data_IF_910569960447
#
_entry.id   IF_910569960447
#
_cell.length_a   1.000
_cell.length_b   1.000
_cell.length_c   1.000
_cell.angle_alpha   90.00
_cell.angle_beta   90.00
_cell.angle_gamma   90.00
#
_symmetry.space_group_name_H-M   'P 1'
#
loop_
_entity.id
_entity.type
_entity.pdbx_description
1 polymer ?
#
# COMPACT_ATOMS: atom_id res chain seq x y z
N UNK A 1 4.51 20.61 -0.49
CA UNK A 1 5.11 19.84 -1.99
C UNK A 1 6.50 19.07 -2.05
N UNK A 2 7.63 18.98 -1.23
CA UNK A 2 8.47 18.46 -1.42
C UNK A 2 8.21 16.90 -1.15
N UNK A 3 7.65 16.14 0.31
CA UNK A 3 7.00 14.97 0.38
C UNK A 3 6.28 14.05 -1.54
N UNK A 4 5.09 15.22 -1.15
CA UNK A 4 4.50 14.56 -3.06
C UNK A 4 5.83 14.48 -4.20
N UNK A 5 6.32 15.75 -4.20
CA UNK A 5 7.23 15.48 -5.06
C UNK A 5 8.24 14.19 -4.77
N UNK A 6 8.93 13.66 -3.69
CA UNK A 6 9.54 12.86 -3.72
C UNK A 6 8.71 11.51 -3.88
N UNK A 7 7.57 11.37 -3.43
CA UNK A 7 6.26 10.40 -3.97
C UNK A 7 6.41 9.99 -5.75
N UNK A 8 5.80 11.25 -6.29
CA UNK A 8 6.33 11.34 -7.92
C UNK A 8 7.33 10.72 -8.44
N UNK A 9 8.49 11.21 -7.73
CA UNK A 9 9.86 10.96 -8.28
C UNK A 9 10.32 9.39 -7.92
N UNK A 10 9.68 8.56 -6.79
CA UNK A 10 9.70 7.57 -6.49
C UNK A 10 9.03 6.75 -7.82
N UNK A 11 7.82 7.08 -8.06
CA UNK A 11 6.70 6.50 -8.46
C UNK A 11 7.77 6.58 -9.75
N UNK A 12 7.82 7.43 -10.86
CA UNK A 12 8.40 7.44 -11.84
C UNK A 12 9.80 6.20 -12.07
N UNK A 13 10.88 6.74 -10.98
CA UNK A 13 11.48 5.30 -11.23
C UNK A 13 11.20 4.21 -10.94
N UNK A 14 10.37 3.50 -10.00
CA UNK A 14 9.45 2.61 -9.97
C UNK A 14 9.11 1.93 -11.34
N UNK A 15 8.33 3.06 -12.71
CA UNK A 15 7.81 2.88 -13.96
C UNK A 15 8.87 2.26 -14.66
N UNK A 16 10.22 3.44 -14.35
CA UNK A 16 11.37 3.13 -15.12
C UNK A 16 12.31 1.72 -15.07
N UNK A 17 12.40 1.17 -13.90
CA UNK A 17 13.10 0.57 -13.15
C UNK A 17 12.50 -1.03 -13.23
N UNK A 18 11.36 -0.85 -13.13
CA UNK A 18 10.51 -2.18 -12.74
C UNK A 18 11.21 -2.85 -11.09
N UNK A 19 10.87 -1.83 -10.18
CA UNK A 19 11.12 -2.42 -9.24
C UNK A 19 10.06 -1.64 -8.52
N UNK A 20 9.53 -2.45 -6.78
CA UNK A 20 9.07 -2.06 -5.74
C UNK A 20 8.98 -0.42 -5.34
N UNK A 21 7.50 -0.21 -5.71
CA UNK A 21 7.60 1.37 -5.14
C UNK A 21 7.39 1.32 -3.39
N UNK A 22 7.68 0.14 -2.66
CA UNK A 22 7.99 0.01 -1.22
C UNK A 22 8.38 -0.92 -0.68
N UNK A 23 8.79 -1.19 0.64
CA UNK A 23 10.09 -2.39 1.16
C UNK A 23 8.69 -3.44 1.35
N UNK A 24 7.44 -2.92 1.41
CA UNK A 24 6.17 -3.72 1.46
C UNK A 24 5.51 -4.16 0.40
N UNK A 25 5.71 -4.80 -0.66
CA UNK A 25 5.18 -5.39 -1.31
C UNK A 25 3.70 -6.27 -1.41
N UNK A 26 3.68 -6.25 -0.02
CA UNK A 26 2.24 -7.26 0.12
C UNK A 26 2.10 -8.25 0.22
N UNK A 27 0.43 -8.21 0.72
CA UNK A 27 -0.30 -9.79 0.28
C UNK A 27 -1.06 -9.93 -1.24
N UNK A 28 -1.04 -10.87 -1.68
CA UNK A 28 -1.94 -10.60 -3.30
C UNK A 28 -3.31 -11.20 -2.60
N UNK A 29 -4.22 -10.34 -3.11
CA UNK A 29 -5.68 -10.31 -3.27
C UNK A 29 -5.78 -10.59 -4.93
N UNK A 30 -6.25 -11.74 -5.21
CA UNK A 30 -7.19 -11.96 -6.79
C UNK A 30 -8.41 -12.30 -6.42
N UNK A 31 -8.84 -11.24 -7.25
CA UNK A 31 -10.18 -10.97 -7.96
C UNK A 31 -10.56 -11.59 -8.90
N UNK A 32 -11.58 -12.79 -9.06
CA UNK A 32 -11.81 -13.66 -10.36
C UNK A 32 -12.90 -13.76 -10.61
N UNK A 33 -13.89 -13.57 -11.75
CA UNK A 33 -14.81 -13.91 -12.47
C UNK A 33 -14.61 -14.74 -13.80
N UNK A 34 -15.44 -15.86 -13.27
CA UNK A 34 -15.51 -17.47 -13.85
C UNK A 34 -16.37 -17.19 -15.17
N UNK A 35 -16.37 -16.74 -16.35
CA UNK A 35 -17.44 -16.81 -17.11
C UNK A 35 -18.06 -18.49 -17.16
N UNK A 36 -19.21 -18.33 -17.64
CA UNK A 36 -19.79 -19.68 -17.39
C UNK A 36 -20.21 -20.43 -18.60
N UNK A 37 -19.56 -19.96 -19.37
CA UNK A 37 -18.85 -20.29 -20.80
C UNK A 37 -17.67 -20.50 -21.14
N UNK A 38 -16.51 -20.13 -19.81
CA UNK A 38 -15.54 -20.47 -20.17
C UNK A 38 -14.75 -22.02 -20.07
N UNK A 39 -14.32 -21.98 -21.06
CA UNK A 39 -13.68 -23.45 -20.72
C UNK A 39 -11.98 -23.45 -20.32
N UNK A 40 -11.92 -24.25 -19.11
CA UNK A 40 -10.88 -24.31 -18.58
C UNK A 40 -9.92 -25.44 -18.60
N UNK A 41 -9.25 -25.61 -19.23
CA UNK A 41 -8.32 -27.31 -19.14
C UNK A 41 -7.02 -26.78 -17.82
N UNK A 42 -7.51 -27.31 -16.81
CA UNK A 42 -6.75 -27.37 -15.13
C UNK A 42 -6.19 -29.20 -15.07
N UNK A 43 -5.24 -28.67 -15.14
CA UNK A 43 -4.32 -29.74 -14.28
C UNK A 43 -4.33 -30.59 -12.85
N UNK A 44 -4.95 -29.16 -12.52
CA UNK A 44 -5.15 -28.82 -10.65
C UNK A 44 -5.73 -28.00 -10.48
N UNK A 45 -6.61 -27.79 -9.40
CA UNK A 45 -7.24 -26.82 -8.78
C UNK A 45 -6.79 -25.43 -8.71
N UNK A 46 -7.99 -24.44 -9.39
CA UNK A 46 -7.60 -23.17 -10.11
C UNK A 46 -6.88 -22.28 -8.88
N UNK A 47 -7.37 -22.45 -7.44
CA UNK A 47 -6.68 -21.87 -6.47
C UNK A 47 -5.38 -22.21 -6.56
N UNK A 48 -5.04 -23.59 -6.59
CA UNK A 48 -3.25 -23.93 -6.60
C UNK A 48 -3.05 -23.00 -8.48
N UNK A 49 -2.97 -23.37 -9.07
CA UNK A 49 -2.09 -22.41 -10.20
C UNK A 49 -2.47 -21.12 -10.02
N UNK A 50 -3.03 -20.32 -9.41
CA UNK A 50 -3.13 -19.07 -9.03
C UNK A 50 -2.25 -18.92 -7.89
N UNK A 51 -1.81 -19.62 -6.67
CA UNK A 51 -0.49 -19.57 -5.92
C UNK A 51 0.34 -19.97 -6.63
N UNK A 52 0.51 -21.05 -7.38
CA UNK A 52 2.31 -21.18 -8.47
C UNK A 52 2.55 -20.04 -8.99
N UNK A 53 1.47 -19.18 -9.53
CA UNK A 53 1.54 -18.17 -10.03
C UNK A 53 1.90 -16.88 -9.00
N UNK A 54 1.54 -16.81 -8.17
CA UNK A 54 2.03 -15.79 -6.76
C UNK A 54 3.55 -16.12 -6.41
N UNK A 55 3.75 -17.06 -6.25
CA UNK A 55 5.12 -18.10 -5.82
C UNK A 55 5.94 -17.50 -6.96
N UNK A 56 5.94 -17.85 -7.93
CA UNK A 56 6.80 -17.43 -9.31
C UNK A 56 7.38 -15.84 -9.26
N UNK A 57 5.97 -15.02 -9.00
CA UNK A 57 6.35 -14.06 -9.25
C UNK A 57 7.46 -13.25 -7.96
N UNK A 58 7.14 -13.87 -6.61
CA UNK A 58 7.88 -13.60 -5.74
C UNK A 58 9.56 -14.45 -5.67
N UNK A 59 9.16 -15.19 -6.12
CA UNK A 59 10.82 -16.19 -5.54
C UNK A 59 11.11 -16.18 -7.27
N UNK A 60 11.09 -14.87 -8.21
CA UNK A 60 11.98 -14.96 -9.47
C UNK A 60 12.84 -14.31 -8.84
N UNK A 61 14.51 -14.39 -9.30
CA UNK A 61 15.47 -13.78 -8.75
C UNK A 61 15.23 -12.38 -9.14
N UNK A 62 15.00 -12.50 -10.41
CA UNK A 62 14.82 -10.72 -11.00
C UNK A 62 14.10 -9.53 -10.35
N UNK A 63 13.22 -10.39 -9.44
CA UNK A 63 12.07 -9.34 -8.81
C UNK A 63 13.14 -9.09 -7.77
N UNK A 64 12.89 -7.98 -6.58
CA UNK A 64 13.35 -7.65 -5.77
C UNK A 64 11.80 -7.39 -4.54
N UNK A 65 11.08 -8.78 -4.74
CA UNK A 65 9.43 -8.35 -3.93
C UNK A 65 10.12 -9.35 -2.72
N UNK A 66 9.42 -8.83 -1.40
CA UNK A 66 9.63 -9.16 0.12
C UNK A 66 8.79 -10.04 0.30
N UNK A 67 9.23 -10.93 0.82
CA UNK A 67 8.01 -12.18 1.16
C UNK A 67 7.44 -11.68 2.68
N UNK A 68 5.83 -11.48 2.40
CA UNK A 68 5.18 -11.13 3.93
C UNK A 68 4.05 -11.52 4.36
N UNK A 69 3.71 -13.19 3.67
CA UNK A 69 2.98 -13.97 4.39
C UNK A 69 3.64 -14.88 5.29
N UNK A 70 2.86 -14.96 6.07
CA UNK A 70 3.26 -16.25 7.63
C UNK A 70 2.29 -17.27 7.87
N UNK A 71 2.54 -18.32 7.63
CA UNK A 71 1.92 -19.63 8.66
C UNK A 71 1.45 -19.50 9.99
N UNK A 72 0.71 -20.08 10.33
CA UNK A 72 0.12 -20.08 11.86
C UNK A 72 0.14 -18.99 12.69
N UNK A 73 -0.74 -17.69 12.35
CA UNK A 73 -0.96 -16.42 12.38
C UNK A 73 -0.99 -16.28 13.91
N UNK A 74 -1.57 -17.03 14.80
CA UNK A 74 -1.79 -17.08 16.29
C UNK A 74 -0.62 -17.56 17.14
N UNK A 75 0.16 -18.60 16.18
CA UNK A 75 1.59 -18.94 16.79
C UNK A 75 3.08 -18.88 16.56
N UNK A 76 3.53 -19.77 15.41
CA UNK A 76 4.83 -19.45 15.12
C UNK A 76 5.21 -18.43 14.50
N UNK A 77 4.22 -18.06 13.51
CA UNK A 77 4.08 -16.72 12.48
C UNK A 77 5.59 -17.10 11.72
N UNK A 78 5.55 -18.33 11.20
CA UNK A 78 6.49 -18.79 10.28
C UNK A 78 6.44 -18.17 8.31
N UNK A 79 7.49 -17.51 7.90
CA UNK A 79 7.43 -16.85 7.03
C UNK A 79 7.11 -18.08 5.99
N UNK A 80 6.49 -17.80 4.50
CA UNK A 80 6.13 -19.02 3.66
C UNK A 80 7.17 -19.20 2.42
N UNK A 81 7.81 -17.87 2.52
CA UNK A 81 9.10 -17.52 1.36
C UNK A 81 8.58 -17.74 0.20
N UNK A 82 7.70 -18.07 0.02
CA UNK A 82 6.85 -17.60 -1.64
C UNK A 82 5.92 -16.31 -1.69
N UNK A 83 5.07 -16.31 -0.59
CA UNK A 83 4.46 -15.35 -0.05
C UNK A 83 2.90 -15.49 -1.14
N UNK A 84 2.80 -16.63 -0.85
CA UNK A 84 1.39 -18.08 -1.24
C UNK A 84 0.52 -18.14 0.64
N UNK A 85 -0.14 -18.88 0.58
CA UNK A 85 -1.38 -18.10 -0.47
C UNK A 85 -1.65 -16.87 -0.31
N UNK A 86 -2.56 -16.62 -1.48
CA UNK A 86 -2.90 -15.18 -1.97
C UNK A 86 -4.39 -15.49 -1.31
N UNK A 87 -5.22 -14.55 -1.09
CA UNK A 87 -6.49 -14.32 -0.72
C UNK A 87 -7.11 -13.78 -1.95
N UNK A 88 -7.71 -15.15 -2.33
CA UNK A 88 -8.93 -15.62 -3.59
C UNK A 88 -10.16 -15.29 -3.49
N UNK A 89 -10.75 -14.34 -4.48
CA UNK A 89 -12.16 -14.47 -4.67
C UNK A 89 -12.76 -14.57 -5.47
N UNK A 90 -13.57 -15.70 -5.90
CA UNK A 90 -13.92 -15.88 -7.12
C UNK A 90 -15.93 -15.78 -7.24
N UNK A 91 -15.90 -15.26 -8.36
CA UNK A 91 -17.42 -14.88 -8.83
C UNK A 91 -17.85 -15.76 -10.08
N UNK A 92 -18.93 -15.88 -10.64
CA UNK A 92 -19.19 -16.41 -11.63
C UNK A 92 -19.94 -15.28 -12.43
N UNK A 93 -19.95 -15.14 -13.87
CA UNK A 93 -20.82 -14.79 -14.44
C UNK A 93 -21.18 -14.99 -16.04
N UNK A 94 -22.58 -14.73 -16.95
CA UNK A 94 -22.20 -15.08 -18.05
C UNK A 94 -21.81 -14.87 -19.01
N UNK A 95 -20.35 -14.61 -19.09
CA UNK A 95 -19.39 -14.20 -19.90
C UNK A 95 -18.43 -15.83 -20.55
N UNK A 96 -17.55 -15.72 -21.35
CA UNK A 96 -16.62 -16.55 -22.31
C UNK A 96 -15.83 -16.92 -21.11
N UNK A 97 -15.00 -15.79 -20.98
CA UNK A 97 -13.63 -15.64 -20.28
C UNK A 97 -13.40 -15.36 -18.60
N UNK A 98 -12.30 -15.57 -18.41
CA UNK A 98 -12.09 -14.79 -17.35
C UNK A 98 -11.44 -13.23 -16.95
N UNK A 99 -12.17 -12.67 -16.06
CA UNK A 99 -11.70 -11.09 -15.78
C UNK A 99 -11.11 -11.63 -14.10
N UNK A 100 -9.95 -10.77 -14.41
CA UNK A 100 -8.74 -11.16 -13.08
C UNK A 100 -7.97 -9.86 -12.97
N UNK A 101 -8.69 -9.54 -11.31
CA UNK A 101 -7.47 -8.50 -10.79
C UNK A 101 -6.98 -9.17 -9.76
N UNK A 102 -5.80 -8.26 -10.19
CA UNK A 102 -4.73 -9.09 -8.75
C UNK A 102 -4.08 -7.45 -8.46
N UNK A 103 -3.86 -7.49 -6.93
CA UNK A 103 -3.36 -6.65 -6.14
C UNK A 103 -2.69 -6.72 -5.36
N UNK A 104 -1.47 -6.40 -5.24
CA UNK A 104 -0.62 -6.48 -4.26
C UNK A 104 -0.53 -5.44 -3.19
N UNK A 105 -1.57 -5.84 -1.50
CA UNK A 105 -1.76 -5.05 -0.49
C UNK A 105 -1.20 -4.65 0.50
N UNK A 106 -0.42 -3.59 0.43
CA UNK A 106 0.54 -3.58 1.49
C UNK A 106 -0.17 -3.78 3.05
N UNK A 107 0.33 -4.47 4.09
CA UNK A 107 0.02 -4.71 5.13
C UNK A 107 -0.21 -3.53 6.11
N UNK A 108 0.61 -2.25 6.02
CA UNK A 108 1.14 -1.12 6.86
C UNK A 108 -0.40 -0.12 6.75
N UNK A 109 -1.30 -0.51 5.42
CA UNK A 109 -2.70 0.28 5.36
C UNK A 109 -3.66 -0.92 5.95
N UNK A 110 -3.59 -2.08 4.87
CA UNK A 110 -4.22 -3.03 5.51
C UNK A 110 -4.67 -2.92 7.01
N UNK A 111 -3.69 -2.89 8.05
CA UNK A 111 -3.77 -2.97 9.34
C UNK A 111 -4.88 -1.68 10.09
N UNK A 112 -4.88 -0.76 9.06
CA UNK A 112 -5.71 0.38 9.49
C UNK A 112 -7.14 0.60 9.20
N UNK A 113 -7.39 -0.92 8.07
CA UNK A 113 -9.19 -1.04 8.19
C UNK A 113 -9.99 -0.99 9.04
N UNK A 114 -11.27 -0.72 8.93
CA UNK A 114 -12.18 0.12 9.97
C UNK A 114 -13.97 -1.00 9.81
N UNK A 115 -14.43 -0.94 10.46
CA UNK A 115 -15.91 -1.79 10.33
C UNK A 115 -16.20 -1.93 11.84
N UNK A 116 -17.90 -1.45 11.41
CA UNK A 116 -18.47 -1.39 12.32
C UNK A 116 -20.15 -1.69 11.56
N UNK A 117 -21.27 -2.26 12.33
CA UNK A 117 -22.25 -1.99 12.20
C UNK A 117 -23.35 -1.06 12.45
N UNK A 118 -23.87 0.25 11.84
CA UNK A 118 -24.10 1.19 12.51
C UNK A 118 -25.71 1.04 12.65
N UNK A 119 -26.24 1.77 13.15
CA UNK A 119 -27.94 1.83 12.96
C UNK A 119 -28.42 2.19 11.61
N UNK A 120 -29.57 2.05 11.49
CA UNK A 120 -29.95 2.39 10.52
C UNK A 120 -30.21 4.27 9.70
N UNK A 121 -30.51 4.64 10.94
CA UNK A 121 -30.38 6.39 11.29
C UNK A 121 -29.14 6.83 11.22
N UNK A 122 -28.10 6.25 11.75
CA UNK A 122 -26.35 6.90 11.62
C UNK A 122 -25.97 7.48 10.61
N UNK A 123 -25.18 8.20 10.59
CA UNK A 123 -24.64 8.51 9.43
C UNK A 123 -23.51 7.67 8.86
N UNK A 124 -23.21 7.44 7.76
CA UNK A 124 -21.67 6.80 7.15
C UNK A 124 -21.01 7.81 6.79
N UNK A 125 -21.25 8.89 6.55
CA UNK A 125 -20.35 10.03 6.16
C UNK A 125 -19.44 10.57 7.78
N UNK A 126 -20.05 10.32 8.43
CA UNK A 126 -19.73 10.99 9.88
C UNK A 126 -18.64 9.97 10.46
N UNK A 127 -19.23 8.80 10.17
CA UNK A 127 -18.80 7.60 10.79
C UNK A 127 -16.97 7.15 9.76
N UNK A 128 -16.99 7.28 8.65
CA UNK A 128 -15.53 7.85 7.79
C UNK A 128 -14.75 8.49 8.15
N UNK A 129 -15.49 10.18 8.04
CA UNK A 129 -14.87 11.32 8.57
C UNK A 129 -14.03 11.59 9.88
N UNK A 130 -14.73 10.63 10.89
CA UNK A 130 -14.01 10.30 12.77
C UNK A 130 -12.96 9.46 12.01
N UNK A 131 -13.26 8.02 11.46
CA UNK A 131 -12.36 6.76 11.37
C UNK A 131 -11.12 7.47 10.87
N UNK A 132 -10.85 8.43 9.66
CA UNK A 132 -10.07 8.94 9.15
C UNK A 132 -8.97 9.73 10.05
N UNK A 133 -9.57 10.43 10.61
CA UNK A 133 -9.12 11.38 11.79
C UNK A 133 -8.31 10.44 12.52
N UNK A 134 -9.09 9.53 13.32
CA UNK A 134 -8.31 8.70 14.24
C UNK A 134 -7.39 7.79 13.84
N UNK A 135 -7.68 7.46 12.26
CA UNK A 135 -6.30 6.86 11.51
C UNK A 135 -4.76 7.80 11.91
N UNK A 136 -5.10 9.39 11.33
CA UNK A 136 -4.06 10.08 11.09
C UNK A 136 -3.35 9.73 9.77
N UNK A 137 -2.11 9.31 10.05
CA UNK A 137 -0.88 9.23 9.18
C UNK A 137 -0.80 7.31 9.24
N UNK A 138 -1.04 7.08 10.06
CA UNK A 138 -1.06 5.59 9.89
C UNK A 138 -1.03 4.87 9.14
N UNK A 139 -1.80 4.69 7.76
CA UNK A 139 -2.02 4.26 6.31
C UNK A 139 -0.92 4.87 5.21
N UNK A 140 -0.18 5.81 5.65
CA UNK A 140 1.02 6.06 4.49
C UNK A 140 -0.03 6.53 3.63
N UNK A 141 -0.56 8.26 4.11
CA UNK A 141 -1.48 8.95 2.66
C UNK A 141 -0.45 9.72 1.96
N UNK A 142 -0.78 10.17 0.47
CA UNK A 142 -1.76 9.91 0.02
C UNK A 142 -2.38 8.58 -0.13
N UNK A 143 -3.58 8.45 -0.35
CA UNK A 143 -3.75 7.15 -1.11
C UNK A 143 -5.47 7.04 -1.37
N UNK A 144 -5.75 5.71 -1.90
CA UNK A 144 -7.41 5.40 -1.77
C UNK A 144 -8.09 4.73 -0.68
N UNK A 145 -9.23 5.66 -0.65
CA UNK A 145 -10.32 4.38 0.54
C UNK A 145 -11.29 3.89 -0.12
N UNK A 146 -11.06 3.01 0.39
CA UNK A 146 -12.39 1.83 -0.26
C UNK A 146 -13.34 1.33 0.88
N UNK A 147 -14.67 1.76 0.29
CA UNK A 147 -15.76 1.56 1.48
C UNK A 147 -16.96 0.75 0.82
N UNK A 148 -17.49 0.26 2.07
CA UNK A 148 -18.43 -0.58 1.54
C UNK A 148 -19.59 -0.51 2.46
N UNK A 149 -21.09 -0.45 2.02
CA UNK A 149 -21.57 0.18 2.65
C UNK A 149 -22.99 -1.30 2.55
N UNK A 150 -23.50 -1.76 3.16
CA UNK A 150 -24.44 -2.86 3.17
C UNK A 150 -24.32 -4.34 2.96
N UNK A 151 -24.93 -5.16 2.44
CA UNK A 151 -24.75 -6.28 3.16
C UNK A 151 -24.34 -7.08 4.33
N UNK A 152 -23.88 -7.99 4.58
CA UNK A 152 -24.00 -8.52 6.04
C UNK A 152 -22.26 -8.17 6.36
N UNK A 153 -21.94 -8.44 7.09
CA UNK A 153 -19.99 -8.00 8.10
C UNK A 153 -19.43 -8.21 6.69
N UNK A 154 -19.26 -9.70 6.35
CA UNK A 154 -18.39 -9.86 5.37
C UNK A 154 -18.38 -9.36 4.28
N UNK A 155 -19.44 -9.28 4.03
CA UNK A 155 -19.64 -8.71 2.12
C UNK A 155 -19.44 -6.96 2.20
N UNK A 156 -19.63 -6.14 3.79
CA UNK A 156 -18.93 -4.80 3.90
C UNK A 156 -17.79 -4.53 3.72
N UNK A 157 -17.18 -5.78 4.23
CA UNK A 157 -15.63 -5.94 4.46
C UNK A 157 -15.23 -5.91 2.80
N UNK A 158 -15.43 -7.37 1.55
CA UNK A 158 -15.48 -7.47 0.54
C UNK A 158 -15.55 -6.24 -0.37
N UNK A 159 -16.92 -5.51 -0.51
CA UNK A 159 -17.37 -4.55 -1.01
C UNK A 159 -16.12 -3.16 -0.79
N UNK A 160 -15.74 -3.17 0.37
CA UNK A 160 -14.75 -1.92 0.69
C UNK A 160 -13.24 -2.62 0.03
N UNK A 161 -12.90 -3.38 0.04
CA UNK A 161 -11.58 -4.29 -0.88
C UNK A 161 -11.62 -3.78 -2.06
N UNK A 162 -13.26 -4.49 -2.98
CA UNK A 162 -13.02 -4.73 -4.08
C UNK A 162 -13.35 -3.45 -4.87
N UNK A 163 -14.06 -2.60 -4.01
CA UNK A 163 -13.94 -0.47 -4.27
C UNK A 163 -12.80 0.18 -4.75
N UNK A 164 -11.51 -0.64 -4.39
CA UNK A 164 -10.19 0.13 -4.75
C UNK A 164 -9.81 0.02 -5.75
N UNK A 165 -10.40 -1.32 -6.67
CA UNK A 165 -9.96 -1.96 -8.00
C UNK A 165 -10.63 -1.19 -9.04
N UNK A 166 -11.34 -0.29 -8.57
CA UNK A 166 -13.07 0.05 -9.38
C UNK A 166 -12.48 1.22 -10.43
N UNK A 167 -12.72 1.07 -11.59
CA UNK A 167 -12.09 1.89 -12.78
C UNK A 167 -12.32 3.25 -13.12
N UNK A 168 -13.80 4.03 -12.24
CA UNK A 168 -13.97 5.57 -12.31
C UNK A 168 -13.09 6.18 -11.68
N UNK A 169 -12.12 6.65 -11.89
CA UNK A 169 -11.30 7.74 -11.48
C UNK A 169 -12.27 8.95 -10.71
N UNK A 170 -11.78 9.56 -9.18
CA UNK A 170 -12.03 10.65 -8.97
C UNK A 170 -11.79 12.19 -9.83
N UNK A 171 -11.20 12.14 -10.64
CA UNK A 171 -10.98 13.36 -12.08
C UNK A 171 -12.18 12.61 -13.27
N UNK A 172 -12.43 11.61 -13.68
CA UNK A 172 -13.38 11.24 -14.28
C UNK A 172 -14.73 11.54 -13.72
N UNK A 173 -14.63 11.23 -12.42
CA UNK A 173 -15.98 11.85 -11.79
C UNK A 173 -16.26 13.24 -11.47
N UNK A 174 -15.54 13.82 -11.39
CA UNK A 174 -15.34 15.66 -10.84
C UNK A 174 -15.87 15.98 -12.78
N UNK A 175 -15.33 15.39 -13.67
CA UNK A 175 -15.46 15.74 -14.96
C UNK A 175 -16.92 15.79 -15.26
N UNK A 176 -17.78 14.32 -15.19
CA UNK A 176 -18.82 14.00 -15.82
C UNK A 176 -19.47 14.42 -15.08
N UNK A 177 -19.57 14.98 -13.81
CA UNK A 177 -20.42 15.23 -12.38
C UNK A 177 -21.10 13.70 -11.75
N UNK A 178 -21.72 13.59 -10.49
CA UNK A 178 -22.29 12.51 -10.22
C UNK A 178 -23.68 12.29 -10.66
N UNK A 179 -24.04 10.89 -10.72
CA UNK A 179 -24.82 10.29 -11.23
C UNK A 179 -26.03 9.75 -10.24
N UNK A 180 -25.48 9.67 -9.24
CA UNK A 180 -26.12 8.92 -7.66
C UNK A 180 -25.85 9.72 -6.63
N UNK A 181 -26.58 9.38 -5.45
CA UNK A 181 -26.28 9.24 -4.25
C UNK A 181 -24.72 9.01 -3.77
N UNK A 182 -24.75 8.09 -4.13
CA UNK A 182 -23.23 7.13 -3.53
C UNK A 182 -22.38 8.11 -4.45
N UNK A 183 -22.12 8.36 -6.03
CA UNK A 183 -21.00 9.20 -6.18
C UNK A 183 -21.41 10.94 -5.70
N UNK A 184 -22.78 11.02 -5.15
CA UNK A 184 -22.23 12.62 -4.53
C UNK A 184 -21.27 12.04 -2.93
N UNK A 185 -21.49 11.34 -2.13
CA UNK A 185 -20.82 10.78 -1.17
C UNK A 185 -19.92 10.79 -1.35
N UNK A 186 -18.95 9.72 -2.39
CA UNK A 186 -17.52 9.89 -3.16
C UNK A 186 -16.77 11.06 -2.93
N UNK A 187 -17.87 12.04 -3.53
CA UNK A 187 -17.25 13.60 -4.05
C UNK A 187 -16.81 14.45 -2.78
N UNK A 188 -18.18 14.13 -1.72
CA UNK A 188 -18.11 14.74 -0.58
C UNK A 188 -17.33 14.82 0.23
N UNK A 189 -16.96 13.40 0.54
CA UNK A 189 -15.42 12.71 1.21
C UNK A 189 -14.59 12.82 0.64
N UNK A 190 -14.57 12.90 -0.33
CA UNK A 190 -12.68 13.00 -1.08
C UNK A 190 -12.41 14.69 -0.89
N UNK A 191 -13.81 15.67 -0.82
CA UNK A 191 -13.16 16.91 -0.83
C UNK A 191 -12.65 17.24 0.99
N UNK A 192 -13.64 16.60 1.52
CA UNK A 192 -13.83 17.05 3.44
C UNK A 192 -12.40 16.62 3.60
N UNK A 193 -12.06 15.43 3.28
CA UNK A 193 -10.78 14.40 3.95
C UNK A 193 -10.03 15.22 3.59
N UNK A 194 -9.46 15.71 2.13
CA UNK A 194 -8.49 16.60 2.06
C UNK A 194 -8.26 17.69 2.94
N UNK A 195 -9.90 18.07 3.48
CA UNK A 195 -9.45 19.51 4.01
C UNK A 195 -9.16 19.31 5.43
N UNK A 196 -8.96 17.66 6.07
CA UNK A 196 -8.40 17.41 7.38
C UNK A 196 -7.19 18.16 7.63
N UNK A 197 -6.40 18.36 6.62
CA UNK A 197 -4.91 18.41 5.69
C UNK A 197 -3.75 17.77 6.93
N UNK A 198 -4.06 15.94 7.01
CA UNK A 198 -3.15 15.42 7.26
C UNK A 198 -2.29 15.02 6.49
N UNK A 199 -2.50 14.97 5.32
CA UNK A 199 -1.41 15.55 4.06
C UNK A 199 -0.75 14.21 3.23
N UNK A 200 0.11 14.10 2.88
CA UNK A 200 1.43 13.02 2.46
C UNK A 200 1.86 13.06 4.05
N UNK A 201 1.90 11.60 3.89
CA UNK A 201 2.51 10.92 5.10
C UNK A 201 2.75 11.59 6.20
N UNK A 202 1.46 12.51 6.58
CA UNK A 202 1.49 13.09 7.67
C UNK A 202 2.10 14.52 7.84
N UNK A 203 2.61 14.76 7.09
CA UNK A 203 3.15 16.31 7.11
C UNK A 203 2.58 17.42 6.76
N UNK A 204 1.26 17.31 6.56
CA UNK A 204 0.10 18.10 6.20
C UNK A 204 0.48 18.66 5.16
N UNK A 205 -0.30 19.00 4.91
CA UNK A 205 -0.98 19.96 3.32
C UNK A 205 -2.43 19.23 2.59
N UNK A 206 -2.70 19.45 1.28
CA UNK A 206 -4.51 19.37 0.66
C UNK A 206 -4.52 17.93 -0.14
N UNK A 207 -3.26 17.23 0.44
CA UNK A 207 -3.69 16.08 -0.35
C UNK A 207 -3.17 15.00 0.77
N UNK A 208 -4.61 14.25 1.49
CA UNK A 208 -4.87 13.19 2.15
C UNK A 208 -5.57 12.04 1.51
N UNK A 209 -6.02 12.27 0.56
CA UNK A 209 -6.68 11.04 -0.02
C UNK A 209 -6.45 11.52 -1.76
N UNK A 210 -6.04 10.32 -2.73
CA UNK A 210 -6.11 10.14 -3.92
C UNK A 210 -7.59 10.12 -4.51
N UNK A 211 -8.08 9.48 -3.67
CA UNK A 211 -9.49 8.95 -4.19
C UNK A 211 -10.45 8.71 -2.90
N UNK A 212 -11.68 8.32 -3.16
CA UNK A 212 -12.14 7.73 -2.09
C UNK A 212 -13.63 6.93 -3.46
N UNK A 213 -13.42 5.76 -3.09
CA UNK A 213 -14.02 4.62 -4.25
C UNK A 213 -15.07 4.05 -2.67
N UNK A 214 -16.43 3.82 -3.42
CA UNK A 214 -17.32 3.14 -2.69
C UNK A 214 -18.18 2.31 -3.75
N UNK A 215 -18.44 0.91 -2.58
CA UNK A 215 -19.22 0.13 -3.29
C UNK A 215 -20.59 -0.23 -2.32
N UNK A 216 -21.72 -0.24 -2.31
CA UNK A 216 -22.78 -0.79 -1.92
C UNK A 216 -23.88 -2.25 -2.50
N UNK A 217 -24.59 -2.91 -1.43
CA UNK A 217 -25.29 -4.28 -1.47
C UNK A 217 -26.29 -3.78 -0.72
N UNK A 218 -27.64 -4.09 -1.34
CA UNK A 218 -28.60 -4.03 -0.05
C UNK A 218 -28.46 -4.79 1.07
N UNK A 219 -29.19 -4.20 2.64
CA UNK A 219 -29.13 -4.83 3.54
C UNK A 219 -30.09 -5.21 4.35
N UNK A 220 -30.37 -6.15 5.34
CA UNK A 220 -31.40 -6.27 6.51
C UNK A 220 -31.77 -4.63 7.14
N UNK A 221 -33.21 -4.27 7.11
CA UNK A 221 -33.51 -3.18 7.65
C UNK A 221 -33.19 -2.47 8.83
N UNK A 222 -32.78 -3.40 9.56
CA UNK A 222 -32.59 -3.05 10.77
C UNK A 222 -30.81 -3.03 11.15
N UNK A 223 -30.04 -2.90 10.30
CA UNK A 223 -28.54 -3.39 10.22
C UNK A 223 -28.17 -2.18 8.84
N UNK A 224 -27.03 -2.01 9.19
CA UNK A 224 -26.03 -0.77 8.48
C UNK A 224 -25.07 -0.91 8.38
N UNK A 225 -24.20 -2.33 7.77
CA UNK A 225 -22.86 -2.71 7.82
C UNK A 225 -22.04 -1.49 7.51
N UNK A 226 -20.70 -1.36 7.51
CA UNK A 226 -20.32 -0.70 7.02
C UNK A 226 -18.75 -0.69 6.79
N UNK A 227 -18.02 -0.79 6.25
CA UNK A 227 -16.23 -1.04 6.26
C UNK A 227 -15.59 -0.23 4.99
N UNK A 228 -14.17 0.21 5.76
CA UNK A 228 -13.68 1.20 4.99
C UNK A 228 -11.97 0.60 5.18
N UNK A 229 -11.55 0.51 4.17
CA UNK A 229 -10.04 -0.37 3.75
C UNK A 229 -9.20 0.75 3.63
N UNK A 230 -8.08 1.62 3.78
CA UNK A 230 -7.61 2.28 3.06
C UNK A 230 -6.42 1.56 2.56
N UNK A 231 -6.09 2.41 0.96
CA UNK A 231 -4.59 1.71 -0.05
C UNK A 231 -4.13 2.76 0.55
N UNK A 232 -2.76 2.81 0.62
CA UNK A 232 -1.28 3.43 0.77
C UNK A 232 -0.87 4.29 -0.87
N UNK A 233 -0.01 5.47 -0.69
CA UNK A 233 0.44 5.96 -2.08
C UNK A 233 0.78 4.68 -2.75
N UNK A 234 1.30 3.42 -2.47
CA UNK A 234 1.97 2.33 -2.96
C UNK A 234 0.45 1.29 -3.75
N UNK A 235 -0.02 2.33 -4.54
CA UNK A 235 -1.28 1.08 -5.05
C UNK A 235 -0.70 0.30 -5.92
N UNK A 236 -0.95 -0.91 -5.77
CA UNK A 236 -0.36 -1.59 -6.75
C UNK A 236 -1.50 -2.99 -7.15
N UNK A 237 -2.30 -2.74 -8.34
CA UNK A 237 -2.99 -3.67 -9.15
C UNK A 237 -3.22 -3.84 -10.63
N UNK A 238 -3.32 -4.73 -10.93
CA UNK A 238 -3.36 -5.00 -12.85
C UNK A 238 -4.73 -5.57 -13.07
N UNK A 239 -5.55 -5.77 -13.84
CA UNK A 239 -6.30 -6.15 -14.22
C UNK A 239 -6.43 -6.42 -16.11
N UNK A 240 -6.76 -7.84 -16.19
CA UNK A 240 -6.88 -8.44 -17.41
C UNK A 240 -7.90 -9.90 -17.76
N UNK A 241 -7.65 -9.78 -18.75
CA UNK A 241 -8.83 -10.97 -19.55
C UNK A 241 -8.25 -11.86 -19.87
N UNK A 242 -8.77 -13.64 -19.71
CA UNK A 242 -8.34 -14.10 -20.65
C UNK A 242 -9.26 -14.84 -21.27
N UNK A 243 -9.57 -14.58 -22.46
CA UNK A 243 -9.93 -15.08 -23.46
C UNK A 243 -9.82 -16.28 -24.48
N UNK A 244 -8.89 -17.35 -24.26
CA UNK A 244 -8.28 -17.97 -25.08
C UNK A 244 -7.39 -17.70 -26.40
N UNK A 245 -7.50 -16.42 -26.36
CA UNK A 245 -6.74 -16.24 -27.46
C UNK A 245 -4.89 -15.97 -27.59
N UNK A 246 -4.45 -16.76 -25.88
CA UNK A 246 -3.18 -16.31 -25.98
C UNK A 246 -2.95 -15.50 -24.49
N UNK A 247 -1.90 -15.16 -24.28
CA UNK A 247 -1.44 -14.95 -22.31
C UNK A 247 -2.16 -13.21 -22.86
N UNK A 248 -2.06 -12.66 -21.33
CA UNK A 248 -2.60 -11.65 -21.13
C UNK A 248 -1.50 -10.72 -21.90
N UNK A 249 -1.90 -9.51 -22.67
CA UNK A 249 -1.04 -8.26 -22.81
C UNK A 249 -0.85 -7.04 -22.09
N UNK A 250 -0.02 -6.79 -21.21
CA UNK A 250 0.13 -5.56 -20.19
C UNK A 250 0.99 -4.48 -21.41
N UNK A 251 0.13 -3.21 -21.55
CA UNK A 251 0.63 -1.98 -21.60
C UNK A 251 1.96 -1.37 -20.73
N UNK A 252 2.74 -1.10 -21.30
CA UNK A 252 3.52 -0.38 -20.43
C UNK A 252 3.20 0.99 -19.91
N UNK A 253 3.43 1.43 -19.24
CA UNK A 253 3.52 2.70 -17.80
C UNK A 253 3.69 3.61 -19.01
N UNK A 254 2.94 4.79 -19.69
CA UNK A 254 3.13 5.73 -20.24
C UNK A 254 4.33 6.82 -19.53
N UNK A 255 5.34 6.98 -19.51
CA UNK A 255 6.25 7.79 -18.81
C UNK A 255 5.72 9.32 -18.47
N UNK A 256 5.59 9.76 -19.79
CA UNK A 256 5.21 11.18 -19.84
C UNK A 256 3.58 12.00 -18.76
N UNK A 257 3.19 10.85 -18.60
CA UNK A 257 2.50 11.11 -17.40
C UNK A 257 3.00 11.62 -16.32
N UNK A 258 3.78 11.50 -16.06
CA UNK A 258 4.82 11.49 -14.93
C UNK A 258 5.33 13.00 -14.78
N UNK A 259 5.17 14.21 -14.01
CA UNK A 259 5.88 15.95 -14.14
C UNK A 259 7.63 15.61 -14.19
N UNK A 260 8.38 16.38 -14.99
CA UNK A 260 9.19 16.73 -14.15
C UNK A 260 9.34 17.26 -13.28
N UNK A 261 10.12 16.77 -12.20
CA UNK A 261 10.67 17.50 -10.81
C UNK A 261 12.11 17.36 -10.70
N UNK A 262 12.59 18.93 -10.53
CA UNK A 262 14.02 18.97 -10.32
C UNK A 262 13.73 19.00 -8.66
N UNK A 263 14.99 18.20 -7.67
CA UNK A 263 15.50 18.56 -7.24
C UNK A 263 16.49 19.25 -6.94
N UNK A 264 16.49 20.49 -5.70
CA UNK A 264 18.13 21.20 -5.75
C UNK A 264 19.05 20.67 -5.25
N UNK A 265 19.70 19.38 -6.09
CA UNK A 265 20.36 18.87 -5.08
C UNK A 265 22.00 19.60 -5.27
N UNK A 266 22.18 20.48 -6.04
CA UNK A 266 23.83 21.15 -6.00
C UNK A 266 23.72 22.37 -4.92
N UNK A 267 22.62 22.55 -4.46
CA UNK A 267 22.46 23.86 -3.60
C UNK A 267 22.20 22.70 -1.97
N UNK A 268 22.06 21.41 -2.08
CA UNK A 268 21.88 20.82 -0.43
C UNK A 268 23.25 20.63 0.02
N UNK A 269 23.13 20.80 1.16
CA UNK A 269 24.91 20.93 1.99
C UNK A 269 24.74 19.40 2.40
N UNK A 270 26.00 18.75 2.14
CA UNK A 270 26.93 17.62 1.63
C UNK A 270 27.41 17.27 2.87
N UNK A 271 26.77 16.48 3.76
CA UNK A 271 27.78 15.92 5.30
C UNK A 271 27.78 14.40 5.41
N UNK A 272 29.17 14.28 5.66
CA UNK A 272 29.79 12.86 5.75
C UNK A 272 29.58 12.30 7.24
N UNK A 273 28.44 11.51 7.30
CA UNK A 273 27.99 11.55 8.86
C UNK A 273 29.23 10.32 9.33
N UNK A 274 30.16 10.27 8.86
CA UNK A 274 30.79 9.39 9.63
C UNK A 274 32.38 10.48 10.53
N UNK A 275 32.33 11.34 10.03
CA UNK A 275 33.03 12.65 10.46
C UNK A 275 31.79 13.79 11.47
N UNK A 276 30.92 13.18 11.73
CA UNK A 276 29.94 13.96 12.42
C UNK A 276 30.39 13.90 14.04
N UNK A 277 30.58 14.72 14.82
CA UNK A 277 30.33 14.85 16.56
C UNK A 277 28.94 15.45 16.93
N UNK A 278 29.03 14.85 17.99
CA UNK A 278 27.53 15.74 19.38
C UNK A 278 27.99 16.87 19.24
N UNK A 279 28.85 17.62 19.38
CA UNK A 279 29.40 18.99 19.37
C UNK A 279 28.94 20.15 18.06
N UNK A 280 28.77 19.48 16.31
CA UNK A 280 28.56 19.93 15.85
C UNK A 280 27.53 19.28 14.90
N UNK A 281 26.82 18.74 15.70
CA UNK A 281 25.31 18.56 15.20
C UNK A 281 24.34 19.51 15.54
N UNK A 282 24.90 20.36 16.22
CA UNK A 282 24.15 22.03 16.66
C UNK A 282 24.06 22.71 15.27
N UNK A 283 24.83 22.53 14.60
CA UNK A 283 25.52 23.62 13.32
C UNK A 283 23.67 22.84 12.29
N UNK A 284 22.97 22.27 12.26
CA UNK A 284 22.05 21.77 11.40
C UNK A 284 20.75 22.10 12.28
N UNK A 285 19.49 23.09 11.73
CA UNK A 285 18.40 23.37 12.11
C UNK A 285 16.99 22.73 11.53
N UNK A 286 16.35 22.41 12.36
CA UNK A 286 15.03 22.03 11.79
C UNK A 286 14.62 22.27 11.04
N UNK A 287 14.32 21.17 9.89
CA UNK A 287 14.31 21.89 8.43
C UNK A 287 14.79 21.93 7.35
N UNK A 288 16.57 22.08 7.85
CA UNK A 288 17.78 21.85 7.00
C UNK A 288 17.35 20.48 5.71
N UNK A 289 17.67 20.73 4.84
CA UNK A 289 17.54 19.50 3.57
C UNK A 289 19.45 19.00 3.58
N UNK A 290 19.43 17.86 3.82
CA UNK A 290 21.26 17.29 3.72
C UNK A 290 20.97 16.37 2.66
N UNK A 291 22.34 16.21 2.21
CA UNK A 291 22.65 14.78 1.44
C UNK A 291 23.91 13.91 2.04
N UNK A 292 23.03 13.39 2.91
CA UNK A 292 24.38 12.76 3.56
C UNK A 292 25.09 11.41 3.30
N UNK A 293 26.33 11.34 3.26
CA UNK A 293 27.10 10.25 3.03
C UNK A 293 28.02 9.78 4.28
N UNK A 294 28.03 8.04 4.24
CA UNK A 294 28.62 7.14 5.44
C UNK A 294 28.13 6.16 5.51
N UNK A 295 28.68 5.85 6.81
CA UNK A 295 28.04 4.30 7.40
C UNK A 295 27.00 4.31 8.14
N UNK A 296 25.69 4.15 7.73
CA UNK A 296 24.37 4.05 8.66
C UNK A 296 23.84 3.19 8.95
N UNK A 297 23.13 2.70 10.15
CA UNK A 297 22.76 1.51 10.58
C UNK A 297 21.24 1.54 10.13
N UNK A 298 20.46 0.53 9.80
CA UNK A 298 19.13 0.68 9.56
C UNK A 298 18.52 -0.31 10.86
N UNK A 299 17.56 0.07 11.48
CA UNK A 299 16.90 -0.85 12.46
C UNK A 299 15.11 0.16 12.54
N UNK A 300 14.20 -0.81 12.56
CA UNK A 300 13.50 -0.45 12.77
C UNK A 300 12.25 -1.64 13.84
N UNK A 301 10.87 -1.45 13.96
CA UNK A 301 9.92 -1.74 15.27
C UNK A 301 10.81 -2.85 16.04
N UNK A 302 11.16 -4.02 15.16
CA UNK A 302 11.74 -5.67 15.42
C UNK A 302 13.55 -5.42 15.94
N UNK A 303 14.33 -4.23 15.41
CA UNK A 303 15.81 -4.57 15.80
C UNK A 303 15.38 -3.48 17.40
N UNK A 304 14.69 -2.52 17.11
CA UNK A 304 14.78 -1.40 18.01
C UNK A 304 14.11 -2.44 19.69
N UNK A 305 13.31 -2.97 19.62
CA UNK A 305 12.47 -3.73 20.74
C UNK A 305 13.89 -4.97 21.00
N UNK A 306 14.89 -5.40 20.41
CA UNK A 306 15.66 -6.10 20.66
C UNK A 306 16.88 -5.48 21.22
N UNK A 307 16.99 -4.37 20.82
CA UNK A 307 18.08 -3.53 21.19
C UNK A 307 18.06 -3.38 22.73
N UNK A 308 16.57 -3.20 22.95
CA UNK A 308 15.96 -2.72 24.10
C UNK A 308 16.25 -3.90 25.69
N UNK A 309 15.85 -5.20 25.08
CA UNK A 309 15.42 -6.76 25.45
C UNK A 309 17.15 -7.05 25.77
N UNK A 310 18.33 -6.83 24.90
CA UNK A 310 18.90 -6.93 25.12
C UNK A 310 19.98 -5.83 26.25
N UNK A 311 20.15 -4.49 26.16
CA UNK A 311 20.86 -3.44 27.07
C UNK A 311 19.81 -3.85 28.47
N UNK A 312 18.50 -4.17 28.61
CA UNK A 312 17.76 -4.53 29.73
C UNK A 312 18.59 -5.63 30.61
N UNK A 313 18.47 -6.74 29.65
CA UNK A 313 19.45 -7.82 30.18
C UNK A 313 20.93 -7.73 30.34
N UNK A 314 21.60 -6.35 30.38
CA UNK A 314 23.22 -6.98 30.50
C UNK A 314 24.35 -7.30 29.24
N UNK A 315 23.48 -7.85 28.06
CA UNK A 315 23.63 -8.82 27.05
C UNK A 315 24.42 -7.59 25.73
N UNK A 316 25.47 -8.03 25.13
CA UNK A 316 26.28 -7.61 24.25
C UNK A 316 25.12 -7.45 23.24
N UNK A 317 25.41 -6.40 21.58
CA UNK A 317 24.04 -6.36 20.94
C UNK A 317 24.71 -7.85 20.04
N UNK A 318 24.07 -8.53 18.86
CA UNK A 318 24.11 -9.55 18.29
C UNK A 318 24.96 -8.75 17.59
N UNK A 319 26.08 -10.10 17.13
CA UNK A 319 27.03 -9.61 15.32
C UNK A 319 28.24 -8.81 15.86
N UNK A 320 28.67 -8.04 17.19
CA UNK A 320 29.36 -7.09 17.50
C UNK A 320 28.62 -5.64 17.47
N UNK A 321 27.48 -5.84 17.43
CA UNK A 321 26.94 -4.27 16.87
C UNK A 321 27.30 -3.55 17.75
N UNK A 322 27.97 -2.21 17.76
CA UNK A 322 28.03 -1.21 18.33
C UNK A 322 27.18 0.23 18.35
N UNK A 323 26.31 0.65 18.86
CA UNK A 323 25.48 2.06 18.61
C UNK A 323 26.19 3.37 18.88
N UNK A 324 27.39 3.21 20.04
CA UNK A 324 28.24 4.41 19.91
C UNK A 324 28.42 5.09 19.03
N UNK A 325 28.12 6.67 19.20
CA UNK A 325 28.50 7.59 17.84
C UNK A 325 27.99 7.08 16.36
N UNK A 326 27.00 6.05 16.31
CA UNK A 326 26.20 5.91 15.24
C UNK A 326 24.64 6.40 14.81
N UNK A 327 24.65 6.45 13.59
CA UNK A 327 23.69 6.79 12.85
C UNK A 327 22.88 5.76 12.67
N UNK A 328 21.05 6.24 13.12
CA UNK A 328 20.22 5.05 12.62
C UNK A 328 19.02 5.66 11.55
N UNK A 329 18.88 5.13 10.84
CA UNK A 329 17.91 5.34 10.13
C UNK A 329 16.90 4.31 10.50
N UNK A 330 15.62 5.04 10.46
CA UNK A 330 15.02 4.30 11.68
C UNK A 330 14.04 3.98 10.15
N UNK A 331 14.24 2.73 9.86
CA UNK A 331 13.61 2.11 8.32
C UNK A 331 13.76 0.51 8.26
N UNK A 332 13.19 0.14 7.74
CA UNK A 332 13.01 -1.56 7.15
C UNK A 332 13.14 -1.59 5.51
N UNK A 333 14.44 -1.32 4.92
CA UNK A 333 15.29 -1.53 3.26
C UNK A 333 14.86 -2.82 3.00
N UNK A 334 14.42 -3.55 1.83
CA UNK A 334 14.77 -4.29 1.12
C UNK A 334 16.35 -4.17 0.45
N UNK A 335 16.92 -5.53 0.08
CA UNK A 335 17.91 -5.33 -1.23
C UNK A 335 17.98 -4.02 -2.11
N UNK A 336 19.31 -3.75 -1.59
CA UNK A 336 19.13 -2.88 -3.45
C UNK A 336 19.46 -3.04 -4.89
N UNK A 337 18.50 -2.08 -5.33
CA UNK A 337 18.47 -3.03 -6.43
C UNK A 337 19.20 -1.81 -7.73
N UNK A 338 20.82 -2.74 -8.31
CA UNK A 338 21.55 -2.58 -8.99
C UNK A 338 22.47 -1.71 -8.20
N UNK A 339 22.85 -0.40 -8.60
CA UNK A 339 24.29 0.14 -8.15
C UNK A 339 23.79 0.74 -7.00
N UNK A 340 22.46 0.76 -5.81
CA UNK A 340 21.66 1.89 -5.15
C UNK A 340 22.51 1.44 -3.98
N UNK A 341 22.75 2.34 -3.06
CA UNK A 341 23.27 2.12 -2.07
C UNK A 341 22.23 1.72 -0.90
N UNK A 342 21.00 1.94 -0.87
CA UNK A 342 19.66 1.26 -0.39
C UNK A 342 18.38 1.10 -1.26
N UNK A 343 17.93 -0.14 -0.89
CA UNK A 343 17.02 -0.59 -1.38
C UNK A 343 15.57 0.03 -0.75
N UNK A 344 14.13 0.01 -1.66
CA UNK A 344 12.72 0.32 -1.48
C UNK A 344 12.82 0.24 0.12
N UNK A 345 12.19 1.49 0.82
CA UNK A 345 12.46 1.10 2.55
C UNK A 345 11.31 1.93 2.97
N UNK A 346 10.78 1.89 4.14
CA UNK A 346 9.89 2.27 4.97
C UNK A 346 9.65 1.41 6.16
#
# INVERSE_FOLDING_TARGET
>A
KNAIGQILINSKMCAMGHRPMCQDTGSVNIFIKVGLNAKLELTKELVDVLNEGVAKGYTNPDNTLRYSVVSDPAGKRTNTKDNTPAVIHVTVDNSDELDITVAAKGGGSENKSKFAVLNPSDSVYDWVMANVREMGAGWCPPGILGIGIGGNPEKSMLLAKESLMGHVDIHELKLRGPQNALEELRLKLYEDINKIGIGAQGLGGLTTVLDVKILDYPCHAASLPVAMIPNCAATRHIHFELNGNGPAVFKKPDLDIWPDIELPIDTIKRVNIDELTKENLSQFKSGDTLLLSGKILTARDAAHKKIVEYKQAGKPLPNGVDLKDRFIYYVGPVDPVRDEAVGPAG
#
